data_IF_580527016570
#
_entry.id   IF_580527016570
#
_cell.length_a   1.000
_cell.length_b   1.000
_cell.length_c   1.000
_cell.angle_alpha   90.00
_cell.angle_beta   90.00
_cell.angle_gamma   90.00
#
_symmetry.space_group_name_H-M   'P 1'
#
loop_
_entity.id
_entity.type
_entity.pdbx_description
1 polymer ?
#
# COMPACT_ATOMS: atom_id res chain seq x y z
N UNK A 1 17.23 -24.81 14.75
CA UNK A 1 16.57 -23.45 13.87
C UNK A 1 15.16 -23.36 13.71
N UNK A 2 14.53 -22.32 13.61
CA UNK A 2 13.21 -22.42 13.85
C UNK A 2 12.51 -22.86 12.81
N UNK A 3 11.02 -23.32 13.12
CA UNK A 3 10.33 -24.47 12.38
C UNK A 3 10.11 -23.56 10.64
N UNK A 4 10.28 -22.17 10.72
CA UNK A 4 9.97 -21.73 8.78
C UNK A 4 11.26 -22.02 8.42
N UNK A 5 12.56 -22.17 9.20
CA UNK A 5 13.85 -22.76 8.32
C UNK A 5 13.62 -24.03 8.01
N UNK A 6 12.93 -24.97 8.50
CA UNK A 6 11.82 -26.36 8.02
C UNK A 6 11.45 -26.32 6.67
N UNK A 7 10.63 -25.07 6.55
CA UNK A 7 9.32 -24.98 5.40
C UNK A 7 10.10 -24.08 4.48
N UNK A 8 10.80 -23.34 4.90
CA UNK A 8 11.11 -22.30 3.61
C UNK A 8 12.90 -22.33 3.65
N UNK A 9 13.01 -21.47 2.51
CA UNK A 9 14.51 -21.44 2.57
C UNK A 9 15.05 -20.58 3.07
N UNK A 10 15.84 -20.05 4.39
CA UNK A 10 16.91 -18.93 4.66
C UNK A 10 17.97 -19.16 4.36
N UNK A 11 18.31 -17.80 3.23
CA UNK A 11 19.71 -17.31 3.24
C UNK A 11 19.85 -15.99 3.60
N UNK A 12 20.91 -16.16 5.17
CA UNK A 12 21.38 -14.57 5.53
C UNK A 12 20.12 -14.39 6.58
N UNK A 13 19.36 -13.16 6.21
CA UNK A 13 18.36 -12.44 6.90
C UNK A 13 17.21 -12.64 6.29
N UNK A 14 16.84 -13.09 4.77
CA UNK A 14 16.16 -13.80 3.49
C UNK A 14 15.14 -15.01 4.05
N UNK A 15 14.05 -14.85 3.86
CA UNK A 15 13.40 -15.86 4.03
C UNK A 15 12.55 -16.06 3.40
N UNK A 16 12.36 -16.99 2.19
CA UNK A 16 11.69 -17.64 0.68
C UNK A 16 10.72 -18.70 1.89
N UNK A 17 9.71 -18.18 1.06
CA UNK A 17 8.32 -18.88 1.66
C UNK A 17 7.38 -18.94 0.81
N UNK A 18 7.69 -18.50 -0.69
CA UNK A 18 7.02 -18.72 -2.16
C UNK A 18 6.37 -20.31 -2.41
N UNK A 19 4.92 -20.40 -2.21
CA UNK A 19 4.57 -21.59 -2.62
C UNK A 19 4.69 -22.70 -1.68
N UNK A 20 4.75 -21.52 -0.68
CA UNK A 20 5.14 -23.36 0.50
C UNK A 20 3.94 -24.09 0.87
N UNK A 21 2.71 -23.63 0.52
CA UNK A 21 1.55 -24.15 1.76
C UNK A 21 1.20 -23.93 2.75
N UNK A 22 1.70 -22.39 2.73
CA UNK A 22 1.46 -21.65 4.16
C UNK A 22 0.03 -21.22 4.33
N UNK A 23 -0.63 -21.85 5.69
CA UNK A 23 -2.31 -21.13 6.28
C UNK A 23 -2.36 -20.27 6.77
N UNK A 24 -0.36 -19.77 7.37
CA UNK A 24 -0.34 -18.53 8.52
C UNK A 24 1.02 -18.28 8.23
N UNK A 25 1.25 -16.61 8.47
CA UNK A 25 2.22 -16.32 8.52
C UNK A 25 3.34 -16.90 9.70
N UNK A 26 4.73 -17.84 9.39
CA UNK A 26 5.35 -18.75 10.21
C UNK A 26 6.46 -17.92 11.46
N UNK A 27 6.44 -18.49 12.21
CA UNK A 27 7.52 -17.72 13.04
C UNK A 27 8.76 -17.45 12.81
N UNK A 28 9.63 -16.13 12.45
CA UNK A 28 10.08 -16.22 11.56
C UNK A 28 11.54 -15.64 12.49
N UNK A 29 12.97 -15.85 12.44
CA UNK A 29 13.94 -15.68 13.07
C UNK A 29 13.86 -14.18 13.23
N UNK A 30 14.65 -14.14 14.47
CA UNK A 30 14.62 -12.34 14.92
C UNK A 30 15.44 -11.08 14.10
N UNK A 31 16.10 -11.96 13.22
CA UNK A 31 17.30 -11.04 12.66
C UNK A 31 16.65 -11.05 10.99
N UNK A 32 15.19 -11.42 10.51
CA UNK A 32 14.97 -11.53 8.95
C UNK A 32 14.50 -9.73 9.09
N UNK A 33 15.17 -9.98 7.55
CA UNK A 33 14.98 -8.38 6.74
C UNK A 33 14.01 -8.45 5.83
N UNK A 34 14.38 -9.87 4.56
CA UNK A 34 13.26 -9.94 3.97
C UNK A 34 12.39 -11.12 4.14
N UNK A 35 11.07 -10.95 4.25
CA UNK A 35 10.11 -11.92 3.88
C UNK A 35 9.39 -12.23 2.39
N UNK A 36 9.56 -13.27 2.02
CA UNK A 36 8.50 -13.46 0.61
C UNK A 36 7.57 -14.63 1.23
N UNK A 37 6.39 -14.44 0.97
CA UNK A 37 5.53 -15.45 1.24
C UNK A 37 4.74 -15.42 0.15
N UNK A 38 4.75 -15.84 -0.88
CA UNK A 38 3.98 -15.25 -2.34
C UNK A 38 2.94 -16.59 -2.48
N UNK A 39 1.71 -16.86 -3.20
CA UNK A 39 0.98 -17.54 -3.73
C UNK A 39 1.48 -18.85 -2.58
N UNK A 40 0.54 -18.50 -1.02
CA UNK A 40 0.36 -19.45 -0.48
C UNK A 40 -1.57 -19.29 0.16
N UNK A 41 -1.60 -19.95 1.39
CA UNK A 41 -3.02 -20.06 1.60
C UNK A 41 -3.49 -19.11 3.00
N UNK A 42 -2.41 -17.95 2.82
CA UNK A 42 -2.84 -17.03 4.41
C UNK A 42 -3.61 -16.24 4.15
N UNK A 43 -4.42 -16.48 5.03
CA UNK A 43 -6.36 -16.45 5.28
C UNK A 43 -6.32 -14.74 5.93
N UNK A 44 -5.11 -14.76 7.30
CA UNK A 44 -5.41 -13.49 8.01
C UNK A 44 -3.80 -13.22 8.01
N UNK A 45 -3.28 -12.21 8.96
CA UNK A 45 -2.20 -10.90 9.49
C UNK A 45 -2.31 -11.27 10.78
N UNK A 46 -1.83 -11.85 11.54
CA UNK A 46 -2.64 -10.94 13.13
C UNK A 46 -1.19 -10.19 13.51
N UNK A 47 -2.41 -9.32 14.96
CA UNK A 47 -1.72 -8.30 15.47
C UNK A 47 0.34 -8.88 15.99
N UNK A 48 0.45 -10.17 15.91
CA UNK A 48 1.23 -10.67 16.66
C UNK A 48 2.41 -11.64 15.96
N UNK A 49 1.84 -11.86 14.27
CA UNK A 49 2.37 -12.14 13.45
C UNK A 49 4.61 -11.92 13.57
N UNK A 50 4.50 -10.50 13.56
CA UNK A 50 5.97 -9.91 13.32
C UNK A 50 6.16 -9.39 14.22
N UNK A 51 5.65 -10.16 15.56
CA UNK A 51 5.79 -9.49 16.94
C UNK A 51 8.11 -9.35 17.11
N UNK A 52 8.93 -8.52 17.34
CA UNK A 52 9.74 -8.29 17.82
C UNK A 52 10.94 -8.26 16.84
N UNK A 53 10.22 -8.22 15.10
CA UNK A 53 11.18 -8.19 13.89
C UNK A 53 11.60 -6.73 13.99
N UNK A 54 12.16 -6.21 14.54
CA UNK A 54 13.11 -4.85 14.45
C UNK A 54 14.17 -4.32 13.14
N UNK A 55 14.03 -5.89 12.66
CA UNK A 55 14.76 -5.52 11.35
C UNK A 55 14.30 -5.59 10.30
N UNK A 56 13.21 -5.67 10.02
CA UNK A 56 11.87 -6.73 9.01
C UNK A 56 12.19 -5.30 8.13
N UNK A 57 12.33 -5.16 6.89
CA UNK A 57 12.43 -4.25 5.99
C UNK A 57 11.47 -4.39 4.49
N UNK A 58 10.58 -5.69 4.57
CA UNK A 58 10.17 -6.03 2.95
C UNK A 58 9.66 -7.54 3.38
N UNK A 59 8.09 -7.34 3.47
CA UNK A 59 7.18 -8.01 3.20
C UNK A 59 6.43 -8.03 2.07
N UNK A 60 6.22 -9.54 1.40
CA UNK A 60 5.74 -9.90 0.06
C UNK A 60 4.71 -11.01 0.48
N UNK A 61 3.32 -10.00 0.35
CA UNK A 61 2.58 -11.67 0.57
C UNK A 61 1.49 -11.80 -0.37
N UNK A 62 1.88 -11.48 -1.46
CA UNK A 62 1.04 -11.52 -2.78
C UNK A 62 0.33 -12.98 -3.37
N UNK A 63 -0.68 -12.63 -3.86
CA UNK A 63 -1.34 -13.89 -4.33
C UNK A 63 -1.64 -14.94 -2.89
N UNK A 64 -2.23 -14.63 -1.81
CA UNK A 64 -2.81 -15.40 -0.75
C UNK A 64 -4.05 -15.33 -1.18
N UNK A 65 -4.94 -15.31 0.26
CA UNK A 65 -6.13 -15.52 0.45
C UNK A 65 -6.85 -14.30 1.44
N UNK A 66 -5.87 -13.35 2.14
CA UNK A 66 -5.89 -12.76 3.13
C UNK A 66 -6.93 -11.50 2.97
N UNK A 67 -7.80 -11.77 4.22
CA UNK A 67 -9.63 -11.18 4.54
C UNK A 67 -9.41 -10.49 5.56
N UNK A 68 -8.43 -10.72 6.10
CA UNK A 68 -8.36 -10.10 7.40
C UNK A 68 -7.06 -9.41 7.53
N UNK A 69 -6.16 -8.52 8.30
CA UNK A 69 -5.00 -7.77 8.92
C UNK A 69 -5.45 -7.00 9.47
N UNK A 70 -5.32 -7.54 11.15
CA UNK A 70 -5.65 -6.61 12.29
C UNK A 70 -4.69 -5.42 12.14
N UNK A 71 -5.12 -4.46 13.06
CA UNK A 71 -5.17 -3.06 12.19
C UNK A 71 -3.19 -2.74 13.53
N UNK A 72 -3.05 -3.52 13.92
CA UNK A 72 -1.41 -2.94 14.48
C UNK A 72 -0.41 -4.50 13.95
N UNK A 73 -0.72 -5.51 13.07
CA UNK A 73 -0.34 -6.37 12.47
C UNK A 73 1.26 -5.86 11.42
N UNK A 74 1.23 -4.02 11.41
CA UNK A 74 2.65 -3.95 10.82
C UNK A 74 2.62 -2.44 11.59
N UNK A 75 1.93 -2.05 11.74
CA UNK A 75 2.58 -0.76 12.63
C UNK A 75 3.26 -0.42 13.36
N UNK A 76 3.83 -1.62 14.16
CA UNK A 76 4.90 -0.92 15.31
C UNK A 76 5.84 -1.78 14.82
N UNK A 77 6.14 -2.01 13.37
CA UNK A 77 7.30 -2.63 12.57
C UNK A 77 8.55 -1.15 12.25
N UNK A 78 9.56 -0.84 13.22
CA UNK A 78 10.17 -0.07 13.30
C UNK A 78 11.23 0.35 12.05
N UNK A 79 11.31 -0.64 10.86
CA UNK A 79 12.13 -0.62 9.66
C UNK A 79 11.94 -0.97 8.54
N UNK A 80 10.03 -1.12 8.42
CA UNK A 80 9.47 -1.85 7.66
C UNK A 80 9.33 -0.87 6.84
N UNK A 81 10.00 -0.92 5.45
CA UNK A 81 9.57 0.13 4.27
C UNK A 81 8.54 -0.47 2.73
N UNK A 82 9.12 -1.54 2.35
CA UNK A 82 8.33 -2.51 1.74
C UNK A 82 7.17 -3.25 2.06
N UNK A 83 5.55 -3.20 1.99
CA UNK A 83 4.43 -4.20 2.08
C UNK A 83 3.71 -4.17 0.99
N UNK A 84 3.90 -5.38 0.34
CA UNK A 84 3.35 -6.19 -0.59
C UNK A 84 2.37 -6.78 -0.33
N UNK A 85 0.97 -6.58 -0.70
CA UNK A 85 0.01 -7.09 -0.26
C UNK A 85 -1.54 -7.45 -1.88
N UNK A 86 -0.41 -7.29 -2.66
CA UNK A 86 -1.61 -7.57 -4.06
C UNK A 86 -2.14 -8.82 -4.27
N UNK A 87 -3.19 -9.13 -4.77
CA UNK A 87 -4.17 -10.34 -5.30
C UNK A 87 -4.78 -10.93 -3.65
N UNK A 88 -4.54 -10.46 -2.65
CA UNK A 88 -5.72 -10.96 -1.63
C UNK A 88 -7.20 -10.55 -2.04
N UNK A 89 -7.70 -10.43 -0.29
CA UNK A 89 -9.08 -10.50 -0.12
C UNK A 89 -9.31 -9.47 1.00
N UNK A 90 -8.40 -8.52 1.09
CA UNK A 90 -8.77 -7.29 2.02
C UNK A 90 -10.11 -6.36 1.54
N UNK A 91 -10.19 -6.09 2.08
CA UNK A 91 -11.44 -5.25 2.83
C UNK A 91 -11.40 -3.95 3.15
N UNK A 92 -10.30 -3.67 4.31
CA UNK A 92 -10.08 -2.64 4.96
C UNK A 92 -8.21 -2.94 4.87
N UNK A 93 -7.69 -1.64 4.84
CA UNK A 93 -6.20 -1.03 4.78
C UNK A 93 -5.74 -1.68 6.65
N UNK A 94 -4.78 -2.07 7.45
CA UNK A 94 -3.94 -2.15 8.10
C UNK A 94 -3.71 -0.76 8.35
N UNK A 95 -3.30 -0.34 9.67
CA UNK A 95 -2.26 0.64 10.28
C UNK A 95 -1.14 0.14 9.04
N UNK A 96 -0.46 1.55 8.91
CA UNK A 96 0.89 1.50 8.10
C UNK A 96 1.84 1.23 8.76
N UNK A 97 3.17 1.18 8.87
CA UNK A 97 4.40 1.68 9.86
C UNK A 97 4.88 3.01 9.06
N UNK A 98 5.50 3.76 10.02
CA UNK A 98 6.23 5.25 9.89
C UNK A 98 6.91 5.21 8.62
N UNK A 99 8.29 4.01 8.92
CA UNK A 99 9.33 4.44 7.75
C UNK A 99 8.60 3.53 6.28
N UNK A 100 7.64 2.88 6.07
CA UNK A 100 6.82 2.59 4.74
C UNK A 100 7.48 3.56 3.38
N UNK A 101 7.87 3.20 2.49
CA UNK A 101 8.31 3.81 1.37
C UNK A 101 7.22 3.38 0.25
N UNK A 102 7.11 2.11 0.19
CA UNK A 102 6.01 1.18 -0.96
C UNK A 102 5.07 0.48 0.09
N UNK A 103 3.93 1.30 -0.32
CA UNK A 103 2.58 0.30 -0.08
C UNK A 103 2.04 -0.33 -1.47
N UNK A 104 1.83 -1.55 -1.82
CA UNK A 104 0.75 -2.15 -2.63
C UNK A 104 -0.25 -2.99 -2.11
N UNK A 105 -1.26 -2.51 -2.57
CA UNK A 105 -2.24 -3.35 -1.67
C UNK A 105 -3.33 -3.41 -3.10
N UNK A 106 -3.21 -3.66 -4.58
CA UNK A 106 -3.94 -3.52 -5.50
C UNK A 106 -4.42 -4.84 -5.78
N UNK A 107 -5.69 -5.38 -6.57
CA UNK A 107 -6.14 -6.18 -6.92
C UNK A 107 -6.41 -6.96 -5.51
N UNK A 108 -7.25 -6.00 -4.67
CA UNK A 108 -8.11 -6.37 -2.99
C UNK A 108 -9.48 -5.89 -3.47
N UNK A 109 -10.15 -5.82 -2.38
CA UNK A 109 -11.51 -5.18 -2.25
C UNK A 109 -11.91 -4.10 -1.53
N UNK A 110 -10.99 -3.31 -1.15
CA UNK A 110 -10.69 -2.32 -0.33
C UNK A 110 -11.48 -1.05 -0.70
N UNK A 111 -12.67 -0.93 -0.34
CA UNK A 111 -13.37 0.17 -0.61
C UNK A 111 -13.50 1.62 0.19
N UNK A 112 -13.68 2.92 0.07
CA UNK A 112 -13.29 4.10 0.66
C UNK A 112 -13.39 3.94 2.69
N UNK A 113 -14.91 3.20 3.01
CA UNK A 113 -14.40 3.00 4.38
C UNK A 113 -14.05 2.25 4.88
N UNK A 114 -13.08 1.17 3.78
CA UNK A 114 -11.71 0.61 4.71
C UNK A 114 -10.53 1.15 4.62
N UNK A 115 -10.60 2.75 4.10
CA UNK A 115 -9.54 3.51 4.73
C UNK A 115 -9.99 4.05 5.62
N UNK A 116 -9.07 4.45 7.03
CA UNK A 116 -9.05 5.26 7.56
C UNK A 116 -8.91 6.88 7.01
N UNK A 117 -9.78 7.96 7.92
CA UNK A 117 -9.38 9.44 7.32
C UNK A 117 -8.06 9.65 7.75
N UNK A 118 -7.46 10.19 6.96
CA UNK A 118 -6.72 10.48 6.93
C UNK A 118 -4.87 9.53 6.95
N UNK A 119 -5.03 8.27 6.25
CA UNK A 119 -4.59 7.31 6.77
C UNK A 119 -3.26 7.16 6.33
N UNK A 120 -2.66 8.32 5.22
CA UNK A 120 -1.44 8.31 4.73
C UNK A 120 -0.42 9.71 4.92
N UNK A 121 -1.40 10.52 5.70
CA UNK A 121 -1.30 11.78 6.07
C UNK A 121 0.36 12.43 6.90
N UNK A 122 0.68 11.24 7.93
CA UNK A 122 1.78 11.25 8.76
C UNK A 122 2.84 10.41 8.00
N UNK A 123 2.50 9.73 6.77
CA UNK A 123 3.73 8.87 6.34
C UNK A 123 4.91 9.51 5.20
N UNK A 124 5.91 9.91 6.03
CA UNK A 124 6.39 11.07 5.51
C UNK A 124 7.33 10.68 4.32
N UNK A 125 7.49 9.61 4.44
CA UNK A 125 8.82 8.62 3.77
C UNK A 125 7.71 7.74 2.80
N UNK A 126 6.43 7.86 2.46
CA UNK A 126 5.44 7.07 1.19
C UNK A 126 6.04 7.75 0.09
N UNK A 127 6.66 7.08 -1.14
CA UNK A 127 6.83 7.32 -2.42
C UNK A 127 6.11 6.52 -3.02
N UNK A 128 5.58 5.42 -3.29
CA UNK A 128 4.83 4.24 -4.15
C UNK A 128 3.36 4.04 -3.29
N UNK A 129 2.46 4.49 -3.60
CA UNK A 129 1.01 3.44 -2.78
C UNK A 129 0.22 3.56 -4.17
N UNK A 130 0.05 2.28 -4.02
CA UNK A 130 -0.54 1.46 -5.17
C UNK A 130 -2.10 0.81 -5.15
N UNK A 131 -3.12 1.07 -5.05
CA UNK A 131 -4.47 0.71 -4.74
C UNK A 131 -5.10 0.60 -6.35
N UNK A 132 -4.79 0.41 -6.91
CA UNK A 132 -5.46 -0.37 -8.03
C UNK A 132 -6.32 -1.87 -8.46
N UNK A 133 -7.16 -1.79 -9.27
CA UNK A 133 -8.48 -2.91 -9.12
C UNK A 133 -8.66 -3.24 -7.56
N UNK A 134 -9.73 -2.28 -7.04
CA UNK A 134 -9.66 -1.76 -5.79
C UNK A 134 -11.71 -1.71 -5.64
N UNK A 135 -12.06 -0.91 -4.89
CA UNK A 135 -13.39 -0.55 -4.89
C UNK A 135 -13.18 0.85 -4.88
N UNK A 136 -12.78 1.39 -4.56
CA UNK A 136 -12.60 2.92 -3.65
C UNK A 136 -13.43 3.90 -4.71
N UNK A 137 -14.22 5.06 -4.10
CA UNK A 137 -14.84 5.57 -4.84
C UNK A 137 -14.38 7.44 -4.50
N UNK A 138 -13.52 7.03 -3.79
CA UNK A 138 -12.52 8.74 -3.55
C UNK A 138 -11.28 8.55 -3.58
N UNK A 139 -10.73 9.73 -3.99
CA UNK A 139 -9.28 9.45 -3.97
C UNK A 139 -8.70 9.66 -1.97
N UNK A 140 -8.25 8.87 -1.96
CA UNK A 140 -7.34 9.18 -0.56
C UNK A 140 -6.62 10.35 -0.26
N UNK A 141 -7.28 11.14 0.79
CA UNK A 141 -6.59 12.51 0.94
C UNK A 141 -6.57 12.62 2.46
N UNK A 142 -5.54 13.58 3.30
CA UNK A 142 -4.63 14.42 2.41
C UNK A 142 -3.34 13.39 1.79
N UNK A 143 -2.88 12.99 0.51
CA UNK A 143 -1.58 12.77 0.10
C UNK A 143 -0.88 13.65 1.28
N UNK A 144 1.01 12.59 1.16
CA UNK A 144 1.73 12.66 2.06
C UNK A 144 2.72 13.76 0.74
N UNK A 145 3.52 14.34 0.88
CA UNK A 145 4.23 15.32 -0.28
C UNK A 145 5.62 14.37 -0.40
N UNK A 146 5.64 13.47 -0.05
CA UNK A 146 6.71 12.35 -0.46
C UNK A 146 6.46 11.53 -1.62
N UNK A 147 4.87 11.70 -1.83
CA UNK A 147 4.70 10.68 -2.95
C UNK A 147 5.09 11.23 -4.25
N UNK A 148 5.72 10.00 -5.00
CA UNK A 148 6.00 9.97 -6.36
C UNK A 148 5.15 9.13 -7.32
N UNK A 149 4.56 8.00 -6.99
CA UNK A 149 3.60 7.46 -7.68
C UNK A 149 2.14 6.90 -7.12
N UNK A 150 1.47 7.19 -7.36
CA UNK A 150 -0.19 6.76 -6.94
C UNK A 150 -1.23 6.17 -8.30
N UNK A 151 -1.02 4.91 -7.96
CA UNK A 151 -1.48 3.83 -8.69
C UNK A 151 -3.17 3.72 -8.41
N UNK A 152 -4.44 4.11 -8.58
CA UNK A 152 -6.16 4.09 -8.42
C UNK A 152 -6.36 3.79 -10.08
N UNK A 153 -5.81 3.21 -10.84
CA UNK A 153 -7.25 2.52 -11.96
C UNK A 153 -7.88 1.54 -11.52
N UNK A 154 -8.52 1.69 -12.16
CA UNK A 154 -9.80 0.59 -12.49
C UNK A 154 -10.62 0.56 -10.85
N UNK A 155 -11.02 1.07 -10.40
CA UNK A 155 -11.89 1.07 -8.97
C UNK A 155 -12.61 2.83 -9.79
N UNK A 156 -13.62 2.64 -8.67
CA UNK A 156 -15.14 3.54 -9.20
C UNK A 156 -15.08 5.31 -8.77
N UNK A 157 -13.92 5.56 -8.66
CA UNK A 157 -14.07 6.93 -8.40
C UNK A 157 -14.59 8.17 -9.62
N UNK A 158 -15.74 9.11 -8.78
CA UNK A 158 -16.56 9.77 -9.97
C UNK A 158 -15.80 11.07 -9.88
N UNK A 159 -15.52 11.28 -8.52
CA UNK A 159 -14.68 12.60 -8.20
C UNK A 159 -14.14 13.04 -7.66
N UNK A 160 -13.52 14.55 -7.54
CA UNK A 160 -12.05 14.72 -6.83
C UNK A 160 -12.28 15.79 -6.25
N UNK A 161 -12.03 16.32 -5.33
CA UNK A 161 -12.01 17.97 -4.73
C UNK A 161 -10.51 18.57 -5.53
N UNK A 162 -10.56 19.61 -5.84
CA UNK A 162 -9.55 20.64 -6.46
C UNK A 162 -8.11 20.39 -5.74
N UNK A 163 -8.62 20.52 -4.62
CA UNK A 163 -7.15 20.66 -3.73
C UNK A 163 -6.63 19.14 -3.48
N UNK A 164 -7.20 18.13 -3.77
CA UNK A 164 -6.49 17.15 -3.80
C UNK A 164 -4.76 16.55 -4.11
N UNK A 165 -4.89 17.22 -5.07
CA UNK A 165 -2.94 16.98 -5.56
C UNK A 165 -2.33 18.00 -5.26
N UNK A 166 -3.25 19.83 -5.19
CA UNK A 166 -2.58 20.86 -5.25
C UNK A 166 -3.65 22.23 -4.38
N UNK A 167 -2.78 22.26 -3.24
CA UNK A 167 -3.19 23.70 -2.26
C UNK A 167 -3.64 24.43 -2.67
N UNK A 168 -4.61 25.06 -3.21
CA UNK A 168 -4.71 26.24 -3.63
C UNK A 168 -4.38 27.66 -2.44
N UNK A 169 -4.66 27.21 -1.04
CA UNK A 169 -4.06 28.26 0.04
C UNK A 169 -3.10 28.23 0.36
N UNK A 170 -2.02 27.55 0.27
CA UNK A 170 -0.22 27.64 0.11
C UNK A 170 0.38 27.58 -0.85
N UNK A 171 0.19 29.05 -1.79
CA UNK A 171 1.43 29.66 -2.68
C UNK A 171 2.37 28.36 -3.19
N UNK A 172 2.73 27.85 -3.76
CA UNK A 172 3.81 27.29 -3.77
C UNK A 172 3.80 25.96 -3.54
N UNK A 173 3.28 25.00 -3.13
CA UNK A 173 3.49 23.76 -2.89
C UNK A 173 3.65 23.23 -4.52
N UNK A 174 4.95 22.63 -4.98
CA UNK A 174 5.26 22.33 -6.29
C UNK A 174 4.98 21.19 -6.00
N UNK A 175 4.47 19.64 -5.75
CA UNK A 175 4.59 18.98 -6.28
C UNK A 175 4.99 17.81 -7.14
N UNK A 176 6.43 18.04 -7.71
CA UNK A 176 7.31 17.93 -8.13
C UNK A 176 7.86 16.05 -8.19
N UNK A 177 7.97 15.89 -6.74
CA UNK A 177 7.87 14.35 -7.10
C UNK A 177 7.04 13.66 -7.38
N UNK A 178 5.59 13.74 -7.76
CA UNK A 178 4.65 13.24 -8.07
C UNK A 178 4.14 12.92 -9.17
N UNK A 179 4.90 12.26 -10.05
CA UNK A 179 5.11 12.46 -11.38
C UNK A 179 4.24 11.11 -12.53
N UNK A 180 3.62 10.21 -11.40
CA UNK A 180 2.69 9.04 -11.89
C UNK A 180 2.05 8.97 -11.09
N UNK A 181 0.24 9.34 -11.83
CA UNK A 181 -0.76 9.24 -10.88
C UNK A 181 -1.20 8.50 -12.31
N UNK A 182 -1.96 7.50 -12.00
CA UNK A 182 -2.97 7.07 -12.76
C UNK A 182 -4.55 6.35 -12.25
N UNK A 183 -5.23 7.44 -12.96
CA UNK A 183 -6.78 7.35 -12.64
C UNK A 183 -7.57 6.63 -13.50
N UNK A 184 -6.96 5.97 -14.89
CA UNK A 184 -7.62 5.15 -16.10
C UNK A 184 -8.55 4.10 -15.36
N UNK A 185 -9.50 3.63 -16.32
CA UNK A 185 -10.52 3.13 -15.63
C UNK A 185 -11.52 3.38 -14.22
N UNK A 186 -11.73 4.98 -14.41
CA UNK A 186 -12.19 5.14 -13.29
C UNK A 186 -13.64 6.11 -14.16
N UNK A 187 -14.69 6.06 -13.49
CA UNK A 187 -15.68 7.49 -14.34
C UNK A 187 -15.39 8.60 -14.08
N UNK A 188 -14.57 8.86 -13.63
CA UNK A 188 -13.91 10.47 -13.09
C UNK A 188 -13.54 10.69 -14.71
N UNK A 189 -14.56 12.48 -14.81
CA UNK A 189 -13.81 13.06 -16.22
C UNK A 189 -13.09 14.27 -15.58
N UNK A 190 -11.40 14.01 -16.00
CA UNK A 190 -10.32 14.93 -15.43
C UNK A 190 -10.31 16.06 -15.84
N UNK A 191 -11.59 16.82 -17.19
CA UNK A 191 -11.21 17.63 -17.92
C UNK A 191 -12.37 18.70 -16.93
N UNK A 192 -13.22 18.04 -16.09
CA UNK A 192 -14.23 18.91 -15.16
C UNK A 192 -13.68 19.26 -13.88
N UNK A 193 -11.91 19.24 -13.65
CA UNK A 193 -11.03 19.53 -12.55
C UNK A 193 -9.88 20.13 -12.86
N UNK A 194 -9.87 21.23 -13.80
CA UNK A 194 -8.71 22.20 -14.19
C UNK A 194 -7.58 22.76 -13.72
N UNK A 195 -7.87 23.15 -12.53
CA UNK A 195 -7.65 23.40 -11.30
C UNK A 195 -6.80 22.46 -10.57
N UNK A 196 -6.84 21.47 -10.47
CA UNK A 196 -6.46 20.48 -9.82
C UNK A 196 -5.44 19.70 -10.19
N UNK A 197 -4.66 20.34 -11.37
CA UNK A 197 -2.84 19.54 -11.71
C UNK A 197 -2.40 20.60 -11.88
N UNK A 198 -2.32 22.05 -11.67
CA UNK A 198 -1.40 22.88 -11.49
C UNK A 198 -0.07 22.96 -11.13
N UNK A 199 -0.01 22.53 -9.94
CA UNK A 199 1.32 21.90 -9.49
C UNK A 199 1.96 20.99 -9.54
N UNK A 200 1.31 19.85 -10.90
CA UNK A 200 1.81 18.40 -10.70
C UNK A 200 3.10 18.42 -11.92
N UNK A 201 4.63 18.25 -11.75
CA UNK A 201 4.98 17.87 -13.82
C UNK A 201 4.57 17.15 -14.46
N UNK A 202 3.46 16.62 -14.03
CA UNK A 202 2.68 15.67 -15.54
C UNK A 202 1.58 15.46 -14.87
N UNK A 203 0.63 15.29 -16.21
CA UNK A 203 -1.26 15.53 -15.91
C UNK A 203 -0.96 13.68 -15.55
N UNK A 204 -2.13 13.25 -14.65
CA UNK A 204 -2.79 12.10 -14.89
C UNK A 204 -3.23 10.96 -15.99
N UNK A 205 -3.19 10.08 -15.90
CA UNK A 205 -3.54 9.29 -17.01
C UNK A 205 -5.10 8.68 -16.78
N UNK A 206 -5.76 9.51 -17.67
CA UNK A 206 -7.19 8.77 -17.16
C UNK A 206 -7.74 9.64 -18.33
N UNK A 207 -9.48 9.59 -18.15
CA UNK A 207 -10.44 10.04 -19.34
C UNK A 207 -10.59 11.84 -18.72
N UNK A 208 -10.18 12.16 -20.02
CA UNK A 208 -10.50 13.96 -20.09
C UNK A 208 -11.43 14.48 -21.11
N UNK A 209 -12.23 13.30 -21.62
CA UNK A 209 -13.46 13.49 -22.43
C UNK A 209 -14.94 13.12 -21.80
#
# INVERSE_FOLDING_TARGET
GLPSCLLCLCLGTSVYCDDAGLEHIPALPPDTTYLYARFNRIGAVRAGDFSGLEKLKHIDLSGNSISRADADAFRLLPSLQELLLPQNLLRELPELPRAIVRLDASLNRIASAGLRPGAFRDLKQLQFLHLSDNQLDFIPVPLPESLRSLHLQNNNIRTMHEDTFCDSQEQGQIRRALEDIRLDGNPINLSLFPNAFFCLPRLPTGRFS
#
